data_IF_642338672270
#
_entry.id   IF_642338672270
#
_cell.length_a   1.000
_cell.length_b   1.000
_cell.length_c   1.000
_cell.angle_alpha   90.00
_cell.angle_beta   90.00
_cell.angle_gamma   90.00
#
_symmetry.space_group_name_H-M   'P 1'
#
loop_
_entity.id
_entity.type
_entity.pdbx_description
1 polymer ?
#
# COMPACT_ATOMS: atom_id res chain seq x y z
N UNK A 1 -22.91 8.84 -20.58
CA UNK A 1 -21.80 9.19 -20.06
C UNK A 1 -21.83 9.28 -18.64
N UNK A 2 -22.01 8.12 -17.69
CA UNK A 2 -22.17 8.51 -16.26
C UNK A 2 -20.88 7.87 -15.98
N UNK A 3 -19.60 9.01 -15.39
CA UNK A 3 -18.97 8.66 -14.49
C UNK A 3 -19.24 8.63 -12.85
N UNK A 4 -19.05 7.71 -12.50
CA UNK A 4 -18.57 6.75 -11.29
C UNK A 4 -18.28 7.90 -10.31
N UNK A 5 -18.61 7.94 -9.32
CA UNK A 5 -17.88 8.88 -8.15
C UNK A 5 -16.36 8.11 -8.31
N UNK A 6 -15.90 6.76 -8.47
CA UNK A 6 -14.99 5.85 -8.13
C UNK A 6 -14.37 6.41 -9.00
N UNK A 7 -14.62 6.47 -10.48
CA UNK A 7 -13.39 7.04 -11.95
C UNK A 7 -12.86 8.20 -11.68
N UNK A 8 -13.50 9.13 -10.73
CA UNK A 8 -13.60 10.52 -10.37
C UNK A 8 -12.28 10.40 -9.36
N UNK A 9 -12.78 9.50 -8.70
CA UNK A 9 -11.37 9.19 -7.53
C UNK A 9 -10.71 8.71 -7.82
N UNK A 10 -9.96 8.20 -9.00
CA UNK A 10 -8.98 7.29 -9.51
C UNK A 10 -8.67 8.24 -10.31
N UNK A 11 -9.07 9.01 -11.31
CA UNK A 11 -8.47 9.92 -11.99
C UNK A 11 -7.80 11.24 -10.95
N UNK A 12 -8.09 11.37 -9.85
CA UNK A 12 -7.58 12.47 -9.12
C UNK A 12 -6.57 12.16 -8.17
N UNK A 13 -6.10 11.31 -8.02
CA UNK A 13 -5.70 9.96 -7.40
C UNK A 13 -4.01 10.22 -8.05
N UNK A 14 -4.64 9.37 -9.00
CA UNK A 14 -3.68 9.11 -10.17
C UNK A 14 -3.12 10.79 -10.42
N UNK A 15 -3.69 11.83 -11.04
CA UNK A 15 -3.53 13.20 -11.16
C UNK A 15 -2.49 14.37 -10.31
N UNK A 16 -3.16 13.55 -8.84
CA UNK A 16 -2.07 14.11 -8.13
C UNK A 16 -1.04 13.40 -7.50
N UNK A 17 -0.53 12.39 -8.17
CA UNK A 17 0.56 11.50 -7.79
C UNK A 17 1.65 12.21 -9.39
N UNK A 18 1.20 12.01 -10.21
CA UNK A 18 1.92 12.70 -11.34
C UNK A 18 2.06 14.22 -10.54
N UNK A 19 1.22 14.81 -10.06
CA UNK A 19 1.53 16.17 -10.48
C UNK A 19 2.90 15.68 -8.94
N UNK A 20 2.39 15.52 -8.03
CA UNK A 20 3.73 15.46 -7.43
C UNK A 20 4.83 14.81 -7.47
N UNK A 21 5.08 13.90 -8.48
CA UNK A 21 6.31 13.46 -9.00
C UNK A 21 6.95 14.66 -9.79
N UNK A 22 5.91 15.29 -10.90
CA UNK A 22 6.68 16.14 -11.51
C UNK A 22 6.94 17.55 -10.34
N UNK A 23 6.73 17.50 -9.60
CA UNK A 23 7.32 18.79 -8.28
C UNK A 23 8.21 18.13 -7.59
N UNK A 24 8.40 17.25 -7.25
CA UNK A 24 9.41 16.39 -6.30
C UNK A 24 10.78 15.85 -7.05
N UNK A 25 10.13 15.34 -8.06
CA UNK A 25 11.50 14.95 -9.24
C UNK A 25 11.46 13.33 -8.59
N UNK A 26 12.08 12.62 -9.59
CA UNK A 26 12.25 11.55 -9.43
C UNK A 26 13.00 10.77 -8.38
N UNK A 27 14.53 11.64 -8.29
CA UNK A 27 15.54 11.54 -7.94
C UNK A 27 15.39 11.13 -5.88
N UNK A 28 14.41 12.15 -5.94
CA UNK A 28 13.66 12.63 -4.69
C UNK A 28 12.84 11.37 -4.00
N UNK A 29 11.86 10.90 -5.26
CA UNK A 29 10.99 9.94 -4.45
C UNK A 29 11.78 8.38 -4.12
N UNK A 30 13.18 8.58 -5.50
CA UNK A 30 13.67 7.10 -5.14
C UNK A 30 14.01 7.25 -3.80
N UNK A 31 14.75 8.14 -3.51
CA UNK A 31 15.69 7.99 -2.19
C UNK A 31 14.86 8.21 -1.11
N UNK A 32 13.39 8.82 -1.13
CA UNK A 32 12.50 8.80 -0.14
C UNK A 32 11.70 7.15 -0.08
N UNK A 33 11.63 6.37 -1.33
CA UNK A 33 11.50 5.02 -1.05
C UNK A 33 12.46 4.16 -0.40
N UNK A 34 13.71 4.38 -0.85
CA UNK A 34 14.99 3.64 -0.39
C UNK A 34 14.82 3.77 1.08
N UNK A 35 14.33 5.12 1.77
CA UNK A 35 14.93 5.26 2.96
C UNK A 35 13.98 4.91 3.91
N UNK A 36 12.96 4.82 3.35
CA UNK A 36 11.71 4.04 4.07
C UNK A 36 11.75 2.44 3.81
N UNK A 37 12.60 2.34 2.94
CA UNK A 37 12.85 0.46 3.02
C UNK A 37 13.96 0.07 3.60
N UNK A 38 15.03 0.85 3.92
CA UNK A 38 15.94 0.90 4.81
C UNK A 38 15.63 0.99 6.18
N UNK A 39 15.32 2.47 6.64
CA UNK A 39 14.28 2.29 8.09
C UNK A 39 13.69 1.26 8.09
N UNK A 40 12.60 0.46 7.54
CA UNK A 40 11.93 -0.41 8.37
C UNK A 40 12.82 -1.65 8.22
N UNK A 41 14.10 -1.87 7.33
CA UNK A 41 15.02 -2.80 7.59
C UNK A 41 15.73 -2.58 8.79
N UNK A 42 16.20 -1.73 9.34
CA UNK A 42 17.15 -1.21 10.05
C UNK A 42 16.04 -1.25 11.68
N UNK A 43 14.96 -1.08 11.46
CA UNK A 43 13.72 -0.58 13.01
C UNK A 43 13.94 -2.29 12.87
N UNK A 44 13.52 -3.46 12.32
CA UNK A 44 13.85 -4.44 12.54
C UNK A 44 14.98 -5.50 12.69
N UNK A 45 16.04 -4.79 12.27
CA UNK A 45 16.83 -5.16 12.79
C UNK A 45 18.01 -5.23 13.76
N UNK A 46 17.36 -3.95 14.72
CA UNK A 46 18.04 -3.44 15.77
C UNK A 46 17.26 -3.14 16.71
N UNK A 47 15.97 -3.09 16.69
CA UNK A 47 14.88 -2.68 17.51
C UNK A 47 15.54 -3.59 18.85
N UNK A 48 15.49 -4.56 18.40
CA UNK A 48 16.21 -5.39 20.01
C UNK A 48 17.47 -5.26 20.78
N UNK A 49 18.13 -4.28 19.79
CA UNK A 49 19.75 -4.43 20.24
C UNK A 49 19.13 -2.69 21.11
N UNK A 50 18.06 -2.24 21.01
CA UNK A 50 17.73 -0.05 21.69
C UNK A 50 17.09 -1.19 22.75
N UNK A 51 16.05 -1.79 22.80
CA UNK A 51 15.26 -2.38 23.61
C UNK A 51 15.82 -2.54 25.15
N UNK A 52 17.38 -2.93 25.51
CA UNK A 52 17.93 -2.49 26.78
C UNK A 52 17.39 -1.29 27.25
N UNK A 53 18.16 -0.20 26.46
CA UNK A 53 18.01 1.03 26.73
C UNK A 53 16.78 1.94 26.94
N UNK A 54 15.74 1.29 26.79
CA UNK A 54 14.64 1.85 26.83
C UNK A 54 14.28 1.15 28.07
N UNK A 55 14.09 -0.14 28.88
CA UNK A 55 13.86 -0.55 30.44
C UNK A 55 13.72 0.48 31.07
N UNK A 56 14.68 1.01 31.44
CA UNK A 56 14.04 2.49 32.80
C UNK A 56 12.97 3.19 32.03
N UNK A 57 12.68 3.33 31.04
CA UNK A 57 11.04 4.18 30.88
C UNK A 57 10.01 3.46 30.50
N UNK A 58 10.07 1.86 29.68
CA UNK A 58 8.75 1.41 29.97
C UNK A 58 9.21 -0.35 29.88
N UNK A 59 8.17 -0.19 31.04
CA UNK A 59 8.67 -1.72 31.81
C UNK A 59 7.60 -2.75 30.88
N UNK A 60 6.57 -2.30 29.81
CA UNK A 60 6.02 -3.22 29.16
C UNK A 60 7.18 -4.01 27.62
N UNK A 61 7.15 -4.69 27.30
CA UNK A 61 8.18 -5.27 26.42
C UNK A 61 7.25 -4.67 25.16
N UNK A 62 6.12 -5.13 24.46
CA UNK A 62 5.72 -5.56 23.31
C UNK A 62 5.51 -3.31 23.28
N UNK A 63 5.75 -3.21 23.72
CA UNK A 63 5.32 -1.38 23.83
C UNK A 63 6.97 -0.52 23.54
N UNK A 64 7.76 -1.54 24.34
CA UNK A 64 9.61 -0.93 24.48
C UNK A 64 9.54 -1.32 22.77
N UNK A 65 9.60 -2.74 22.45
CA UNK A 65 9.95 -2.89 20.80
C UNK A 65 9.24 -2.29 19.99
N UNK A 66 8.11 -1.82 20.35
CA UNK A 66 7.53 -1.11 19.33
C UNK A 66 8.23 0.26 19.30
N UNK A 67 8.32 1.14 20.59
CA UNK A 67 8.88 2.61 20.54
C UNK A 67 10.70 2.76 20.20
N UNK A 68 11.57 1.19 20.34
CA UNK A 68 12.59 1.01 19.95
C UNK A 68 12.59 1.29 18.30
N UNK A 69 11.53 0.00 17.63
CA UNK A 69 11.30 0.53 15.89
C UNK A 69 11.39 1.64 15.66
N UNK A 70 10.15 2.07 16.20
CA UNK A 70 9.95 3.48 15.86
C UNK A 70 10.82 4.61 15.69
N UNK A 71 11.68 4.99 17.13
CA UNK A 71 13.41 5.65 17.01
C UNK A 71 13.72 5.56 15.93
N UNK A 72 14.25 4.16 15.86
CA UNK A 72 14.71 3.77 14.54
C UNK A 72 14.70 4.29 13.22
N UNK A 73 13.24 3.77 13.06
CA UNK A 73 12.67 4.32 11.53
C UNK A 73 13.04 5.77 11.74
N UNK A 74 12.36 6.66 12.85
CA UNK A 74 12.59 8.40 11.92
C UNK A 74 13.78 8.57 12.19
N UNK A 75 15.08 8.21 13.29
CA UNK A 75 16.23 8.30 12.63
C UNK A 75 16.87 8.25 11.39
N UNK A 76 16.38 6.68 10.84
CA UNK A 76 16.63 6.86 9.53
C UNK A 76 16.05 7.57 8.20
N UNK A 77 14.96 7.92 8.87
CA UNK A 77 14.08 8.66 7.70
C UNK A 77 14.29 10.15 7.79
N UNK A 78 14.87 10.85 8.87
CA UNK A 78 15.76 11.71 9.02
C UNK A 78 16.82 11.98 7.84
N UNK A 79 18.23 10.78 8.74
CA UNK A 79 19.31 10.73 7.57
C UNK A 79 18.70 10.42 6.57
N UNK A 80 17.70 10.05 6.02
CA UNK A 80 17.14 9.64 4.51
C UNK A 80 17.00 11.31 3.84
N UNK A 81 16.22 12.02 5.07
CA UNK A 81 15.82 13.29 4.43
C UNK A 81 16.82 14.18 4.14
N UNK A 82 18.11 14.19 5.42
CA UNK A 82 19.47 14.99 4.76
C UNK A 82 19.86 14.27 3.76
N UNK A 83 20.01 13.51 3.32
CA UNK A 83 20.70 13.15 1.94
C UNK A 83 20.10 13.48 0.69
N UNK A 84 18.34 13.24 1.01
CA UNK A 84 18.11 13.65 -0.14
C UNK A 84 18.04 15.24 -0.37
N UNK A 85 18.19 15.86 0.80
CA UNK A 85 18.15 17.38 0.79
C UNK A 85 19.71 18.14 -0.54
N UNK A 86 21.04 17.26 0.44
CA UNK A 86 22.07 17.19 -0.52
C UNK A 86 22.09 16.77 -1.69
N UNK A 87 21.34 16.35 -2.04
CA UNK A 87 21.14 15.49 -3.54
C UNK A 87 20.59 16.49 -4.24
N UNK A 88 19.08 17.23 -3.55
CA UNK A 88 18.49 17.99 -4.02
C UNK A 88 19.20 19.10 -4.68
N UNK A 89 20.45 19.47 -3.77
CA UNK A 89 21.02 20.78 -4.10
C UNK A 89 22.08 20.67 -5.33
N UNK A 90 22.67 19.56 -4.92
CA UNK A 90 23.37 18.91 -6.03
C UNK A 90 22.78 19.01 -7.89
N UNK A 91 22.04 18.59 -7.91
CA UNK A 91 20.95 18.29 -9.07
C UNK A 91 20.51 19.24 -9.49
N UNK A 92 20.21 20.70 -8.40
CA UNK A 92 19.92 21.66 -9.01
C UNK A 92 21.01 22.12 -9.48
N UNK A 93 22.23 22.07 -9.22
CA UNK A 93 23.47 22.86 -9.33
C UNK A 93 23.78 22.10 -11.08
N UNK A 94 23.84 20.83 -11.14
CA UNK A 94 23.93 20.41 -12.56
C UNK A 94 23.19 20.66 -13.82
N UNK A 95 22.12 21.49 -13.80
CA UNK A 95 21.11 21.75 -14.79
C UNK A 95 20.26 20.65 -14.89
N UNK A 96 20.56 19.36 -14.44
CA UNK A 96 19.58 18.28 -14.83
C UNK A 96 18.14 17.62 -14.23
N UNK A 97 17.87 19.16 -13.55
CA UNK A 97 16.45 19.42 -12.89
C UNK A 97 15.52 19.06 -14.16
N UNK A 98 15.01 19.68 -15.03
CA UNK A 98 14.58 18.83 -16.26
C UNK A 98 14.06 17.91 -16.70
N UNK A 99 15.25 17.31 -16.64
CA UNK A 99 14.86 15.46 -17.13
C UNK A 99 14.35 14.56 -15.71
N UNK A 100 15.13 14.99 -14.59
CA UNK A 100 14.75 14.56 -13.19
C UNK A 100 12.59 14.23 -12.68
N UNK A 101 12.52 15.76 -13.50
CA UNK A 101 11.23 16.11 -13.26
C UNK A 101 10.29 15.07 -14.39
N UNK A 102 10.34 14.92 -15.71
CA UNK A 102 9.68 14.13 -16.74
C UNK A 102 10.17 12.59 -16.55
N UNK A 103 11.33 12.42 -15.75
CA UNK A 103 10.87 11.07 -14.54
C UNK A 103 10.27 11.05 -13.79
N UNK A 104 10.07 12.00 -13.20
CA UNK A 104 9.05 12.26 -11.93
C UNK A 104 7.66 11.99 -12.14
N UNK A 105 6.93 12.53 -13.18
CA UNK A 105 6.04 12.42 -13.99
C UNK A 105 5.85 11.05 -14.22
N UNK A 106 6.61 9.93 -14.87
CA UNK A 106 6.64 8.37 -14.94
C UNK A 106 6.53 8.05 -13.78
N UNK A 107 7.29 7.66 -12.60
CA UNK A 107 7.14 7.60 -11.73
C UNK A 107 6.03 7.31 -10.49
N UNK A 108 5.37 8.88 -10.97
CA UNK A 108 4.63 9.51 -10.37
C UNK A 108 3.26 8.76 -10.87
N UNK A 109 3.19 8.59 -12.08
CA UNK A 109 1.94 7.30 -12.71
C UNK A 109 2.04 6.08 -12.15
N UNK A 110 3.41 6.00 -12.19
CA UNK A 110 3.44 4.27 -11.96
C UNK A 110 3.31 4.25 -10.45
N UNK A 111 3.58 4.69 -9.21
CA UNK A 111 3.20 5.05 -8.24
C UNK A 111 1.28 5.44 -7.93
N UNK A 112 1.15 6.41 -8.33
CA UNK A 112 -0.80 6.94 -8.79
C UNK A 112 -1.54 5.44 -9.04
N UNK A 113 -0.68 4.70 -10.43
CA UNK A 113 -1.71 2.99 -10.50
C UNK A 113 -1.81 2.23 -8.97
N UNK A 114 -0.12 2.28 -8.09
CA UNK A 114 0.07 1.44 -7.55
C UNK A 114 -1.31 1.32 -6.08
N UNK A 115 -1.34 3.13 -5.81
CA UNK A 115 -2.19 3.43 -4.98
C UNK A 115 -3.21 3.31 -4.87
N UNK A 116 -3.98 3.23 -6.32
CA UNK A 116 -5.24 2.75 -6.61
C UNK A 116 -5.77 1.65 -6.84
N UNK A 117 -4.54 0.54 -7.46
CA UNK A 117 -4.98 -0.68 -7.09
C UNK A 117 -4.76 -1.25 -5.82
N UNK A 118 -3.95 -0.36 -4.72
CA UNK A 118 -4.16 -0.88 -3.29
C UNK A 118 -5.48 -0.72 -2.73
N UNK A 119 -6.16 0.67 -3.22
CA UNK A 119 -7.24 1.44 -3.03
C UNK A 119 -8.17 0.24 -3.19
N UNK A 120 -8.02 -0.52 -4.69
CA UNK A 120 -9.41 -1.00 -5.12
C UNK A 120 -8.86 -2.69 -4.07
N UNK A 121 -7.96 -3.35 -3.69
CA UNK A 121 -8.19 -4.00 -2.95
C UNK A 121 -8.38 -4.57 -1.42
N UNK A 122 -8.40 -2.78 -1.01
CA UNK A 122 -8.70 -2.32 0.63
C UNK A 122 -10.20 -2.75 0.48
N UNK A 123 -10.63 -2.05 -0.69
CA UNK A 123 -12.18 -1.54 -0.87
C UNK A 123 -13.01 -3.37 -1.37
N UNK A 124 -12.24 -4.18 -1.67
CA UNK A 124 -12.54 -5.43 -2.06
C UNK A 124 -12.81 -6.06 -0.62
N UNK A 125 -11.62 -6.31 0.29
CA UNK A 125 -11.33 -6.56 1.71
C UNK A 125 -13.18 -6.45 2.51
N UNK A 126 -13.39 -5.08 1.80
CA UNK A 126 -14.58 -4.57 2.75
C UNK A 126 -16.36 -5.18 2.83
N UNK A 127 -16.39 -5.57 2.61
CA UNK A 127 -17.73 -6.43 1.34
C UNK A 127 -18.52 -4.91 1.28
N UNK A 128 -17.91 -4.03 0.60
CA UNK A 128 -18.71 -3.37 -0.49
C UNK A 128 -18.88 -4.01 -1.78
N UNK A 129 -20.14 -4.02 -2.33
CA UNK A 129 -20.98 -4.80 -3.58
C UNK A 129 -20.32 -4.54 -4.74
N UNK A 130 -19.15 -5.48 -4.40
CA UNK A 130 -17.96 -5.52 -5.83
C UNK A 130 -18.67 -5.66 -6.75
N UNK A 131 -19.18 -6.26 -7.34
CA UNK A 131 -19.95 -6.85 -8.89
C UNK A 131 -20.69 -6.03 -9.23
N UNK A 132 -21.46 -5.05 -8.80
CA UNK A 132 -22.31 -3.64 -9.47
C UNK A 132 -21.57 -2.39 -9.92
N UNK A 133 -19.97 -2.35 -10.05
CA UNK A 133 -19.15 -1.55 -9.97
C UNK A 133 -18.37 -1.90 -11.45
N UNK A 134 -18.03 -3.46 -11.43
CA UNK A 134 -17.37 -3.58 -12.54
C UNK A 134 -17.70 -4.07 -13.91
N UNK A 135 -19.30 -3.46 -14.15
CA UNK A 135 -19.43 -3.95 -15.37
C UNK A 135 -19.83 -2.32 -15.89
N UNK A 136 -19.85 -1.55 -14.98
CA UNK A 136 -20.18 0.32 -15.59
C UNK A 136 -18.77 1.27 -16.09
N UNK A 137 -17.63 0.98 -15.24
CA UNK A 137 -16.15 1.36 -15.45
C UNK A 137 -15.47 0.72 -16.38
N UNK A 138 -15.07 1.43 -17.93
CA UNK A 138 -14.75 1.10 -18.86
C UNK A 138 -13.26 1.58 -18.48
N UNK A 139 -12.51 2.02 -17.12
CA UNK A 139 -11.30 2.01 -17.08
C UNK A 139 -10.93 0.79 -15.90
N UNK A 140 -11.88 0.15 -15.60
CA UNK A 140 -11.62 -1.05 -15.07
C UNK A 140 -11.51 -2.55 -15.68
N UNK A 141 -11.79 -2.81 -17.09
CA UNK A 141 -11.26 -3.58 -18.22
C UNK A 141 -9.81 -3.34 -18.67
N UNK A 142 -9.32 -1.83 -18.21
CA UNK A 142 -7.59 -1.94 -18.52
C UNK A 142 -6.97 -2.37 -17.53
N UNK A 143 -7.33 -2.47 -16.68
CA UNK A 143 -6.62 -2.51 -15.13
C UNK A 143 -6.63 -4.32 -15.30
N UNK A 144 -7.62 -4.89 -15.81
CA UNK A 144 -7.62 -6.34 -15.91
C UNK A 144 -6.33 -7.07 -16.33
N UNK A 145 -5.52 -7.00 -16.85
CA UNK A 145 -4.07 -7.95 -16.79
C UNK A 145 -3.47 -7.47 -15.48
N UNK A 146 -2.95 -6.35 -15.06
CA UNK A 146 -2.38 -6.07 -13.60
C UNK A 146 -2.97 -7.01 -12.56
N UNK A 147 -4.36 -6.89 -12.68
CA UNK A 147 -5.42 -7.56 -11.65
C UNK A 147 -4.94 -8.84 -11.45
N UNK A 148 -4.76 -9.40 -12.97
CA UNK A 148 -4.49 -11.27 -13.00
C UNK A 148 -3.20 -11.91 -12.47
N UNK A 149 -2.16 -10.86 -12.71
CA UNK A 149 -1.26 -10.80 -12.31
C UNK A 149 -0.80 -11.19 -11.10
N UNK A 150 -1.51 -9.67 -10.22
CA UNK A 150 -1.78 -9.83 -8.66
C UNK A 150 -2.47 -11.24 -8.35
N UNK A 151 -3.97 -11.55 -8.90
CA UNK A 151 -4.51 -13.09 -8.41
C UNK A 151 -3.71 -13.95 -8.80
N UNK A 152 -3.02 -14.04 -9.65
CA UNK A 152 -1.74 -15.19 -9.99
C UNK A 152 -1.04 -15.66 -9.09
N UNK A 153 -0.33 -14.16 -8.04
CA UNK A 153 0.26 -14.36 -6.67
C UNK A 153 -0.27 -14.42 -5.49
N UNK A 154 -1.71 -14.49 -5.50
CA UNK A 154 -2.75 -14.41 -4.46
C UNK A 154 -2.56 -15.92 -3.88
N UNK A 155 -2.38 -16.89 -4.74
CA UNK A 155 -3.41 -18.31 -4.45
C UNK A 155 -3.67 -19.05 -2.80
N UNK A 156 -2.97 -18.42 -2.01
CA UNK A 156 -2.72 -18.43 -0.46
C UNK A 156 -4.09 -18.08 0.11
N UNK A 157 -4.29 -16.66 -0.02
CA UNK A 157 -5.27 -15.99 0.67
C UNK A 157 -6.74 -16.60 0.14
N UNK A 158 -6.58 -16.49 -1.00
CA UNK A 158 -8.14 -17.29 -1.49
C UNK A 158 -8.86 -18.19 -1.42
N UNK A 159 -7.65 -19.56 -1.19
CA UNK A 159 -8.29 -21.14 -0.86
C UNK A 159 -8.87 -20.42 0.68
N UNK A 160 -8.12 -19.72 1.56
CA UNK A 160 -8.59 -19.98 2.93
C UNK A 160 -10.19 -18.86 2.87
N UNK A 161 -10.29 -17.96 2.15
CA UNK A 161 -11.73 -17.52 2.76
C UNK A 161 -12.92 -18.84 1.56
N UNK A 162 -12.35 -18.89 0.57
CA UNK A 162 -13.20 -20.26 0.21
C UNK A 162 -13.66 -21.23 0.48
N UNK A 163 -13.37 -21.68 1.51
CA UNK A 163 -12.96 -22.55 3.05
C UNK A 163 -14.28 -22.09 3.90
N UNK A 164 -14.01 -21.21 4.26
CA UNK A 164 -15.20 -20.66 5.75
C UNK A 164 -16.20 -20.36 4.88
N UNK A 165 -17.08 -20.12 3.69
CA UNK A 165 -18.02 -19.35 3.05
C UNK A 165 -18.39 -20.79 2.46
N UNK A 166 -18.21 -21.99 1.89
CA UNK A 166 -18.74 -23.21 1.86
C UNK A 166 -19.47 -24.17 3.45
N UNK A 167 -18.27 -23.97 4.45
CA UNK A 167 -18.64 -24.70 5.64
C UNK A 167 -20.00 -23.91 6.06
N UNK A 168 -20.37 -22.62 6.04
CA UNK A 168 -21.61 -21.70 6.73
C UNK A 168 -22.43 -22.27 5.98
N UNK A 169 -22.16 -22.30 4.54
CA UNK A 169 -23.85 -22.76 3.90
C UNK A 169 -24.06 -24.42 3.84
N UNK A 170 -22.79 -24.84 4.70
CA UNK A 170 -23.83 -26.50 4.42
C UNK A 170 -24.11 -26.58 6.01
N UNK A 171 -23.62 -26.19 7.05
CA UNK A 171 -24.36 -26.10 8.51
C UNK A 171 -25.58 -25.02 8.70
N UNK A 172 -26.04 -24.37 7.64
CA UNK A 172 -27.24 -23.45 7.97
C UNK A 172 -28.14 -24.42 6.92
N UNK A 173 -28.04 -25.47 5.72
CA UNK A 173 -29.07 -26.46 5.21
C UNK A 173 -28.80 -27.77 5.91
N UNK A 174 -27.77 -28.21 6.82
CA UNK A 174 -28.16 -29.27 7.54
C UNK A 174 -28.45 -29.01 8.76
N UNK A 175 -29.25 -27.38 9.42
CA UNK A 175 -29.93 -27.20 10.55
C UNK A 175 -31.53 -27.23 10.03
N UNK A 176 -31.98 -27.03 8.59
CA UNK A 176 -32.71 -26.79 8.48
C UNK A 176 -33.40 -28.09 7.90
N UNK A 177 -32.97 -28.91 7.43
CA UNK A 177 -33.13 -30.30 7.20
C UNK A 177 -33.77 -31.45 8.28
N UNK A 178 -32.60 -30.75 9.59
CA UNK A 178 -33.34 -31.09 10.90
C UNK A 178 -33.88 -31.09 11.71
N UNK A 179 -34.70 -29.60 11.41
CA UNK A 179 -35.74 -28.82 11.60
C UNK A 179 -37.27 -30.11 11.52
N UNK A 180 -36.95 -30.31 9.65
CA UNK A 180 -38.46 -31.13 9.05
C UNK A 180 -38.18 -31.81 9.50
N UNK A 181 -36.88 -32.77 9.77
CA UNK A 181 -37.28 -34.57 10.44
C UNK A 181 -37.97 -34.38 11.81
N UNK A 182 -37.60 -33.49 12.57
CA UNK A 182 -38.13 -33.49 13.88
C UNK A 182 -38.88 -32.86 14.53
N UNK A 183 -40.35 -32.12 13.27
CA UNK A 183 -40.94 -31.29 13.97
C UNK A 183 -42.27 -32.46 13.10
#
# INVERSE_FOLDING_TARGET
>A
MHLHWVDIAIIVVIGLSVLTGLFRGFVKELIALCAWGLAIWFGFKYSQSLDPWLTPYIQEQSIRSAAAFIIILFATLLAGGIVNAVLSFILKRSGLNGTDRTLGMGFGFIRGVFIVALLMVAVKMTSLPYEQYAHESKLYTRFDPVVAVIYEHLPAVIKQVKTVDTTENVIDTQKDVTLLVNG
#
